data_IF_613889752965
#
_entry.id   IF_613889752965
#
_cell.length_a   1.000
_cell.length_b   1.000
_cell.length_c   1.000
_cell.angle_alpha   90.00
_cell.angle_beta   90.00
_cell.angle_gamma   90.00
#
_symmetry.space_group_name_H-M   'P 1'
#
loop_
_entity.id
_entity.type
_entity.pdbx_description
1 polymer ?
#
# COMPACT_ATOMS: atom_id res chain seq x y z
N UNK A 1 -22.97 43.28 -36.21
CA UNK A 1 -22.69 42.23 -36.88
C UNK A 1 -21.80 41.65 -35.89
N UNK A 2 -21.11 42.14 -35.51
CA UNK A 2 -19.49 41.14 -34.92
C UNK A 2 -19.26 41.03 -33.60
N UNK A 3 -20.35 41.25 -32.67
CA UNK A 3 -20.19 40.64 -31.09
C UNK A 3 -21.03 39.17 -31.16
N UNK A 4 -21.61 38.46 -31.74
CA UNK A 4 -22.20 37.17 -31.72
C UNK A 4 -21.31 36.37 -32.44
N UNK A 5 -20.41 36.10 -32.89
CA UNK A 5 -19.54 35.11 -33.80
C UNK A 5 -18.67 34.70 -32.83
N UNK A 6 -18.02 35.95 -31.87
CA UNK A 6 -17.20 36.01 -30.82
C UNK A 6 -17.47 35.06 -29.72
N UNK A 7 -18.51 35.29 -29.53
CA UNK A 7 -19.40 35.14 -28.73
C UNK A 7 -19.60 33.17 -28.86
N UNK A 8 -20.42 32.98 -29.70
CA UNK A 8 -19.99 31.75 -30.67
C UNK A 8 -18.77 30.44 -30.39
N UNK A 9 -17.89 31.13 -30.67
CA UNK A 9 -16.37 31.08 -30.88
C UNK A 9 -15.91 30.61 -29.64
N UNK A 10 -15.69 31.26 -28.81
CA UNK A 10 -15.82 30.94 -27.19
C UNK A 10 -16.38 29.88 -27.02
N UNK A 11 -17.74 29.55 -27.16
CA UNK A 11 -18.84 28.92 -26.34
C UNK A 11 -18.21 27.49 -27.08
N UNK A 12 -17.98 27.50 -28.82
CA UNK A 12 -17.55 26.10 -29.40
C UNK A 12 -15.88 25.82 -28.76
N UNK A 13 -15.25 26.32 -28.41
CA UNK A 13 -13.72 26.61 -27.87
C UNK A 13 -14.23 25.52 -26.35
N UNK A 14 -14.95 25.95 -25.85
CA UNK A 14 -15.35 25.32 -24.06
C UNK A 14 -16.18 24.32 -24.24
N UNK A 15 -16.88 23.78 -25.29
CA UNK A 15 -17.29 22.46 -25.77
C UNK A 15 -16.13 21.21 -26.29
N UNK A 16 -15.20 21.58 -27.06
CA UNK A 16 -14.59 20.86 -27.31
C UNK A 16 -13.38 20.59 -26.83
N UNK A 17 -12.92 21.74 -25.52
CA UNK A 17 -11.94 21.00 -24.36
C UNK A 17 -12.73 20.28 -23.77
N UNK A 18 -14.32 19.92 -23.60
CA UNK A 18 -15.15 19.52 -22.72
C UNK A 18 -15.19 17.88 -23.17
N UNK A 19 -15.10 18.23 -24.20
CA UNK A 19 -15.45 16.55 -24.97
C UNK A 19 -14.02 16.18 -25.19
N UNK A 20 -13.20 16.44 -25.54
CA UNK A 20 -11.69 15.85 -25.36
C UNK A 20 -11.22 15.40 -23.94
N UNK A 21 -11.81 16.16 -22.87
CA UNK A 21 -11.17 15.33 -21.34
C UNK A 21 -11.94 14.16 -20.88
N UNK A 22 -13.05 14.21 -21.74
CA UNK A 22 -14.40 13.06 -21.48
C UNK A 22 -13.67 11.78 -22.33
N UNK A 23 -13.83 11.99 -23.38
CA UNK A 23 -12.74 11.04 -24.15
C UNK A 23 -11.49 10.44 -24.12
N UNK A 24 -10.71 11.43 -23.62
CA UNK A 24 -9.85 10.66 -22.66
C UNK A 24 -9.73 10.26 -21.52
N UNK A 25 -10.77 10.66 -20.71
CA UNK A 25 -11.19 9.52 -19.66
C UNK A 25 -11.59 8.36 -20.06
N UNK A 26 -12.77 8.39 -21.27
CA UNK A 26 -13.04 6.99 -22.10
C UNK A 26 -11.76 6.48 -22.36
N UNK A 27 -10.78 7.08 -22.93
CA UNK A 27 -9.88 6.20 -23.79
C UNK A 27 -8.69 5.35 -22.64
N UNK A 28 -8.20 6.21 -21.32
CA UNK A 28 -7.58 6.01 -20.31
C UNK A 28 -8.51 4.45 -19.80
N UNK A 29 -9.94 4.81 -19.59
CA UNK A 29 -10.59 3.06 -18.72
C UNK A 29 -10.69 2.46 -19.96
N UNK A 30 -10.85 2.41 -21.42
CA UNK A 30 -10.55 1.76 -22.32
C UNK A 30 -8.99 0.94 -22.38
N UNK A 31 -7.78 2.00 -22.04
CA UNK A 31 -6.52 0.94 -21.94
C UNK A 31 -6.90 0.08 -21.04
N UNK A 32 -7.24 1.14 -19.88
CA UNK A 32 -7.44 -0.03 -18.42
C UNK A 32 -8.50 -1.34 -18.18
N UNK A 33 -9.41 -1.02 -19.31
CA UNK A 33 -9.87 -2.08 -19.56
C UNK A 33 -9.66 -3.40 -21.07
N UNK A 34 -8.48 -2.50 -21.64
CA UNK A 34 -7.46 -3.51 -22.41
C UNK A 34 -6.18 -4.62 -21.58
N UNK A 35 -6.48 -4.01 -20.66
CA UNK A 35 -5.33 -4.44 -19.84
C UNK A 35 -5.95 -5.38 -18.79
N UNK A 36 -7.28 -5.65 -18.89
CA UNK A 36 -8.24 -6.75 -18.07
C UNK A 36 -8.62 -7.36 -19.42
N UNK A 37 -8.11 -7.63 -20.62
CA UNK A 37 -8.12 -8.41 -21.48
C UNK A 37 -7.41 -9.44 -21.64
N UNK A 38 -6.11 -9.57 -21.00
CA UNK A 38 -5.68 -10.16 -20.93
C UNK A 38 -6.10 -11.69 -20.40
N UNK A 39 -5.45 -12.85 -20.90
CA UNK A 39 -6.77 -14.12 -20.42
C UNK A 39 -6.40 -14.31 -19.18
N UNK A 40 -7.38 -13.83 -18.20
CA UNK A 40 -7.75 -14.45 -17.41
C UNK A 40 -7.20 -16.06 -16.70
N UNK A 41 -7.62 -16.57 -17.58
CA UNK A 41 -7.04 -18.27 -18.06
C UNK A 41 -5.74 -18.60 -17.54
N UNK A 42 -4.85 -17.80 -16.99
CA UNK A 42 -3.63 -18.16 -16.91
C UNK A 42 -3.56 -18.19 -15.40
N UNK A 43 -5.29 -18.20 -14.47
CA UNK A 43 -4.75 -17.54 -13.29
C UNK A 43 -5.60 -18.44 -12.30
N UNK A 44 -6.04 -19.06 -12.65
CA UNK A 44 -7.22 -19.90 -12.10
C UNK A 44 -6.65 -21.34 -12.60
N UNK A 45 -6.19 -21.96 -10.97
CA UNK A 45 -5.85 -23.51 -10.71
C UNK A 45 -4.36 -23.71 -11.40
N UNK A 46 -3.46 -23.23 -10.77
CA UNK A 46 -2.57 -24.03 -10.37
C UNK A 46 -2.74 -25.16 -9.12
N UNK A 47 -1.97 -26.41 -9.28
CA UNK A 47 -2.18 -27.18 -7.97
C UNK A 47 -1.04 -26.86 -6.72
N UNK A 48 -0.94 -26.82 -5.87
CA UNK A 48 -0.44 -26.71 -4.74
C UNK A 48 0.43 -27.86 -4.60
N UNK A 49 1.78 -27.58 -5.44
CA UNK A 49 3.43 -28.05 -5.38
C UNK A 49 3.80 -27.10 -5.83
N UNK A 50 4.96 -26.56 -4.60
CA UNK A 50 5.98 -26.06 -4.19
C UNK A 50 6.77 -24.70 -5.68
N UNK A 51 6.97 -23.79 -4.22
CA UNK A 51 6.90 -22.67 -4.55
C UNK A 51 6.79 -21.93 -5.68
N UNK A 52 5.89 -21.47 -6.12
CA UNK A 52 5.55 -20.31 -6.51
C UNK A 52 5.52 -19.19 -5.81
N UNK A 53 6.78 -17.90 -6.36
CA UNK A 53 7.30 -17.53 -5.95
C UNK A 53 6.94 -16.09 -5.82
N UNK A 54 5.14 -16.33 -4.90
CA UNK A 54 4.85 -14.82 -4.85
C UNK A 54 5.82 -13.97 -4.00
N UNK A 55 6.84 -12.93 -4.50
CA UNK A 55 7.30 -12.40 -3.95
C UNK A 55 6.90 -11.19 -3.21
N UNK A 56 6.50 -11.53 -1.83
CA UNK A 56 6.35 -10.50 -0.89
C UNK A 56 7.22 -9.82 -0.07
N UNK A 57 7.71 -8.10 -0.60
CA UNK A 57 8.54 -7.85 0.07
C UNK A 57 8.64 -7.06 1.61
N UNK A 58 7.32 -7.20 1.53
CA UNK A 58 7.09 -7.23 3.44
C UNK A 58 7.75 -8.29 4.66
N UNK A 59 7.99 -10.05 3.87
CA UNK A 59 8.45 -10.89 4.30
C UNK A 59 10.15 -11.11 4.50
N UNK A 60 10.04 -10.57 2.91
CA UNK A 60 11.69 -10.82 2.52
C UNK A 60 12.77 -9.94 2.91
N UNK A 61 12.52 -8.57 3.15
CA UNK A 61 13.40 -7.09 3.59
C UNK A 61 13.46 -7.28 4.85
N UNK A 62 13.23 -8.41 5.75
CA UNK A 62 13.39 -8.88 7.29
C UNK A 62 13.05 -7.58 8.63
N UNK A 63 12.00 -7.58 8.65
CA UNK A 63 11.66 -7.12 10.15
C UNK A 63 11.65 -8.22 11.16
N UNK A 64 12.12 -9.80 10.34
CA UNK A 64 12.53 -10.67 11.15
C UNK A 64 13.92 -10.04 11.79
N UNK A 65 14.32 -9.06 12.94
CA UNK A 65 15.18 -8.92 13.25
C UNK A 65 15.27 -10.41 14.89
N UNK A 66 15.27 -11.72 14.85
CA UNK A 66 15.29 -12.42 15.17
C UNK A 66 16.47 -11.81 16.63
N UNK A 67 16.00 -12.47 17.70
CA UNK A 67 16.84 -11.89 19.05
C UNK A 67 17.49 -11.01 19.16
N UNK A 68 16.92 -10.73 20.56
CA UNK A 68 17.71 -10.54 21.83
C UNK A 68 18.49 -8.97 22.18
N UNK A 69 18.15 -7.66 21.20
CA UNK A 69 18.45 -6.57 21.47
C UNK A 69 17.22 -5.50 21.04
N UNK A 70 16.58 -4.73 21.22
CA UNK A 70 15.99 -3.46 21.22
C UNK A 70 14.97 -3.20 22.16
N UNK A 71 15.07 -3.41 23.71
CA UNK A 71 14.98 -1.81 24.49
C UNK A 71 15.86 -0.77 24.38
N UNK A 72 15.18 -0.22 22.95
CA UNK A 72 15.65 1.55 22.82
C UNK A 72 17.25 1.16 21.85
N UNK A 73 17.30 0.88 20.57
CA UNK A 73 17.61 1.67 19.52
C UNK A 73 16.90 2.37 18.89
N UNK A 74 17.07 3.91 18.55
CA UNK A 74 16.22 4.73 17.91
C UNK A 74 16.45 4.32 15.93
N UNK A 75 16.22 5.19 15.03
CA UNK A 75 16.37 5.02 13.81
C UNK A 75 17.50 4.76 13.53
N UNK A 76 18.17 3.89 13.00
CA UNK A 76 19.40 3.89 12.30
C UNK A 76 19.65 4.54 11.34
N UNK A 77 20.83 5.06 10.63
CA UNK A 77 21.35 5.41 9.70
C UNK A 77 21.00 4.77 7.86
N UNK A 78 20.88 3.80 8.08
CA UNK A 78 20.56 2.89 7.22
C UNK A 78 18.90 3.02 7.10
N UNK A 79 17.87 2.73 7.96
CA UNK A 79 16.53 2.64 7.94
C UNK A 79 16.06 4.52 7.72
N UNK A 80 17.36 5.20 8.26
CA UNK A 80 16.81 6.84 8.07
C UNK A 80 17.39 7.45 6.07
N UNK A 81 18.33 6.53 5.73
CA UNK A 81 18.68 6.76 4.42
C UNK A 81 17.47 5.93 3.42
N UNK A 82 17.50 4.88 3.82
CA UNK A 82 16.15 4.01 3.15
C UNK A 82 14.33 5.49 3.03
N UNK A 83 14.13 5.67 4.52
CA UNK A 83 12.95 6.51 4.14
C UNK A 83 13.12 7.37 3.69
N UNK A 84 14.39 8.09 3.64
CA UNK A 84 15.02 9.42 2.75
C UNK A 84 14.68 9.02 1.80
N UNK A 85 15.08 8.02 0.61
CA UNK A 85 14.75 7.71 -0.59
C UNK A 85 14.03 7.61 -0.96
N UNK A 86 12.99 6.91 -0.33
CA UNK A 86 11.24 6.57 -0.48
C UNK A 86 10.97 7.91 -0.54
N UNK A 87 10.88 8.71 0.24
CA UNK A 87 10.55 10.05 0.48
C UNK A 87 10.38 11.21 -0.34
N UNK A 88 11.80 11.14 -1.27
CA UNK A 88 12.17 11.70 -2.18
C UNK A 88 11.94 11.15 -3.71
N UNK A 89 11.43 9.72 -4.21
CA UNK A 89 10.67 9.25 -4.55
C UNK A 89 9.04 9.89 -4.87
N UNK A 90 8.53 9.63 -3.85
CA UNK A 90 7.03 9.96 -4.10
C UNK A 90 6.92 11.44 -4.12
N UNK A 91 7.75 12.29 -3.36
CA UNK A 91 7.40 13.95 -4.08
C UNK A 91 8.26 14.24 -5.28
N UNK A 92 9.10 13.31 -5.54
CA UNK A 92 9.65 13.74 -7.12
C UNK A 92 8.96 13.18 -8.25
N UNK A 93 8.30 11.97 -8.13
CA UNK A 93 6.96 11.25 -8.79
C UNK A 93 5.47 11.87 -8.81
N UNK A 94 4.98 12.50 -7.62
CA UNK A 94 3.80 12.86 -7.79
C UNK A 94 4.12 14.40 -8.13
N UNK A 95 4.99 15.19 -8.18
CA UNK A 95 5.81 16.03 -8.97
C UNK A 95 5.55 16.06 -10.72
N UNK A 96 6.53 15.32 -10.46
CA UNK A 96 6.74 14.84 -12.22
C UNK A 96 5.46 14.37 -13.06
N UNK A 97 4.19 13.76 -12.34
CA UNK A 97 3.58 13.01 -13.06
C UNK A 97 2.09 14.25 -12.70
N UNK A 98 2.54 15.08 -11.81
CA UNK A 98 1.35 16.27 -11.37
C UNK A 98 1.08 17.37 -12.72
N UNK A 99 2.56 17.58 -13.03
CA UNK A 99 2.85 18.47 -13.95
C UNK A 99 2.65 18.43 -15.46
N UNK A 100 2.92 17.01 -15.74
CA UNK A 100 2.49 16.48 -16.87
C UNK A 100 1.14 16.26 -17.29
N UNK A 101 0.48 15.94 -15.90
CA UNK A 101 -1.39 15.98 -16.07
C UNK A 101 -1.87 17.55 -16.00
N UNK A 102 -1.35 18.49 -15.27
CA UNK A 102 -1.36 19.92 -15.88
C UNK A 102 -1.17 20.81 -16.76
N UNK A 103 -0.54 20.30 -17.55
CA UNK A 103 0.56 20.77 -19.16
C UNK A 103 -1.03 20.98 -20.34
N UNK A 104 -2.25 19.79 -20.01
CA UNK A 104 -3.46 19.85 -20.72
C UNK A 104 -3.99 21.24 -20.32
N UNK A 105 -4.23 21.38 -19.06
CA UNK A 105 -5.22 22.72 -18.86
C UNK A 105 -4.35 23.58 -18.69
N UNK A 106 -3.07 24.04 -19.06
CA UNK A 106 -2.39 25.18 -19.38
C UNK A 106 -2.55 25.66 -20.80
N UNK A 107 -2.49 27.29 -21.09
CA UNK A 107 -2.43 27.33 -22.38
C UNK A 107 -0.73 27.20 -23.36
N UNK A 108 -1.62 26.31 -24.25
CA UNK A 108 0.11 26.22 -25.39
C UNK A 108 0.66 27.12 -25.65
N UNK A 109 0.51 28.11 -25.39
CA UNK A 109 0.61 29.72 -25.80
C UNK A 109 2.21 29.70 -25.13
N UNK A 110 3.77 30.08 -25.77
CA UNK A 110 4.68 29.84 -25.68
C UNK A 110 4.92 31.72 -24.29
N UNK A 111 4.10 32.57 -24.69
CA UNK A 111 3.88 33.56 -24.10
C UNK A 111 3.26 33.75 -22.70
N UNK A 112 2.49 32.73 -22.57
CA UNK A 112 1.76 32.75 -21.43
C UNK A 112 2.61 32.49 -20.26
N UNK A 113 2.62 32.79 -19.04
CA UNK A 113 2.97 33.34 -17.67
C UNK A 113 3.12 32.13 -17.20
N UNK A 114 2.00 31.07 -17.13
CA UNK A 114 2.02 30.07 -16.70
C UNK A 114 2.54 28.83 -17.47
N UNK A 115 2.79 28.68 -18.59
CA UNK A 115 3.17 27.83 -19.59
C UNK A 115 4.71 27.95 -19.65
N UNK A 116 5.13 29.33 -19.63
CA UNK A 116 6.84 29.78 -19.18
C UNK A 116 6.91 28.40 -18.00
N UNK A 117 6.31 29.11 -17.00
CA UNK A 117 6.53 28.58 -15.52
C UNK A 117 6.80 27.25 -15.57
N UNK A 118 5.69 26.81 -16.24
CA UNK A 118 5.34 25.07 -16.23
C UNK A 118 7.04 24.90 -17.03
N UNK A 119 7.19 25.24 -18.29
CA UNK A 119 8.19 24.54 -18.95
C UNK A 119 9.96 25.07 -18.34
N UNK A 120 9.89 26.27 -17.57
CA UNK A 120 10.87 26.43 -16.82
C UNK A 120 11.44 25.24 -15.65
N UNK A 121 10.16 24.90 -14.54
CA UNK A 121 10.34 23.51 -13.69
C UNK A 121 10.16 22.12 -14.38
N UNK A 122 9.88 21.79 -15.80
CA UNK A 122 9.65 20.57 -16.46
C UNK A 122 11.21 19.93 -15.99
N UNK A 123 11.87 20.46 -17.25
CA UNK A 123 13.83 19.66 -17.01
C UNK A 123 14.02 19.48 -15.73
N UNK A 124 13.91 20.28 -14.67
CA UNK A 124 14.21 19.78 -13.44
C UNK A 124 13.51 18.68 -12.75
N UNK A 125 12.69 18.79 -12.50
CA UNK A 125 11.32 17.79 -12.36
C UNK A 125 11.62 16.60 -12.82
N UNK A 126 12.03 16.53 -14.08
CA UNK A 126 12.27 15.19 -14.67
C UNK A 126 13.57 14.53 -14.18
N UNK A 127 14.73 15.65 -14.40
CA UNK A 127 16.30 15.24 -13.78
C UNK A 127 15.90 14.62 -12.25
N UNK A 128 14.67 15.18 -11.49
CA UNK A 128 14.78 14.65 -9.91
C UNK A 128 14.15 13.67 -9.91
N UNK A 129 13.09 12.95 -10.75
CA UNK A 129 12.37 12.07 -10.90
C UNK A 129 13.26 10.84 -11.55
N UNK A 130 14.36 11.32 -12.13
CA UNK A 130 15.13 10.10 -12.90
C UNK A 130 15.98 10.27 -11.90
N UNK A 131 16.63 10.72 -11.38
CA UNK A 131 17.73 10.41 -9.99
C UNK A 131 17.07 9.79 -8.55
N UNK A 132 15.34 10.17 -8.34
CA UNK A 132 14.71 9.47 -7.26
C UNK A 132 14.30 7.90 -7.73
N UNK A 133 14.33 7.55 -8.81
CA UNK A 133 13.83 6.38 -9.30
C UNK A 133 15.28 5.60 -9.54
N UNK A 134 16.56 5.70 -9.96
CA UNK A 134 17.38 5.46 -9.54
C UNK A 134 17.95 4.57 -8.35
N UNK A 135 18.12 5.97 -7.41
CA UNK A 135 18.40 5.76 -5.85
C UNK A 135 16.78 4.76 -5.66
N UNK A 136 15.97 5.08 -5.83
CA UNK A 136 14.83 3.87 -5.36
C UNK A 136 14.94 2.46 -5.73
N UNK A 137 15.23 2.07 -6.65
CA UNK A 137 15.78 0.93 -7.45
C UNK A 137 16.73 0.68 -7.12
N UNK A 138 17.95 1.36 -6.85
CA UNK A 138 19.23 0.52 -6.02
C UNK A 138 19.00 0.20 -4.98
N UNK A 139 18.28 1.23 -4.02
CA UNK A 139 18.28 0.95 -2.35
C UNK A 139 17.36 0.20 -2.28
N UNK A 140 16.46 -0.56 -3.22
CA UNK A 140 15.13 -1.32 -2.27
C UNK A 140 16.33 -2.96 -3.07
N UNK A 141 16.81 -2.55 -4.27
CA UNK A 141 17.56 -3.96 -4.64
C UNK A 141 18.31 -4.53 -4.18
N UNK A 142 19.04 -4.01 -3.14
CA UNK A 142 20.02 -3.62 -2.49
C UNK A 142 19.75 -4.26 -0.87
N UNK A 143 18.66 -3.72 -0.76
CA UNK A 143 18.11 -3.94 1.28
C UNK A 143 17.52 -5.73 0.54
N UNK A 144 17.00 -6.24 -0.99
CA UNK A 144 16.57 -7.32 -0.87
C UNK A 144 18.03 -8.59 -1.44
N UNK A 145 19.04 -8.15 -1.89
CA UNK A 145 20.27 -8.68 -1.47
C UNK A 145 20.77 -8.51 -0.25
N UNK A 146 20.73 -8.18 0.87
CA UNK A 146 21.63 -8.32 2.18
C UNK A 146 21.49 -9.69 2.90
N UNK A 147 21.03 -10.77 2.79
CA UNK A 147 21.42 -12.02 2.41
C UNK A 147 22.14 -12.66 1.88
N UNK A 148 22.26 -12.30 0.12
CA UNK A 148 23.23 -12.84 -0.36
C UNK A 148 24.30 -12.30 -0.65
N UNK A 149 24.99 -13.04 -1.56
CA UNK A 149 26.49 -12.36 -2.20
C UNK A 149 26.24 -11.34 -2.79
N UNK A 150 26.14 -9.90 -2.45
CA UNK A 150 25.38 -8.77 -3.22
C UNK A 150 26.11 -8.27 -4.32
N UNK A 151 27.19 -9.17 -5.11
CA UNK A 151 27.97 -8.44 -6.25
C UNK A 151 27.54 -8.76 -7.05
N UNK A 152 26.37 -10.52 -7.36
CA UNK A 152 26.88 -10.77 -8.73
C UNK A 152 25.38 -10.53 -9.78
N UNK A 153 26.01 -9.54 -10.72
CA UNK A 153 25.36 -8.46 -11.90
C UNK A 153 24.21 -9.70 -11.81
N UNK A 154 24.23 -11.05 -12.31
CA UNK A 154 23.27 -12.03 -12.71
C UNK A 154 21.93 -12.32 -11.78
N UNK A 155 22.25 -11.97 -10.61
CA UNK A 155 21.24 -12.07 -9.60
C UNK A 155 20.34 -10.84 -9.72
N UNK A 156 21.07 -9.69 -9.65
CA UNK A 156 20.36 -8.03 -10.17
C UNK A 156 19.40 -8.50 -10.90
N UNK A 157 20.06 -8.92 -12.28
CA UNK A 157 19.29 -8.85 -13.51
C UNK A 157 17.77 -10.27 -13.27
N UNK A 158 18.24 -11.22 -12.74
CA UNK A 158 17.13 -12.24 -12.15
C UNK A 158 15.97 -11.14 -11.41
N UNK A 159 16.18 -10.95 -10.17
CA UNK A 159 15.66 -10.10 -9.99
C UNK A 159 14.64 -9.17 -10.47
N UNK A 160 15.11 -8.40 -11.10
CA UNK A 160 14.71 -6.98 -12.29
C UNK A 160 13.61 -8.05 -13.23
N UNK A 161 14.25 -8.76 -13.74
CA UNK A 161 13.56 -9.46 -14.61
C UNK A 161 12.21 -10.48 -13.98
N UNK A 162 12.63 -11.27 -13.72
CA UNK A 162 12.20 -12.61 -13.29
C UNK A 162 10.43 -12.22 -11.77
N UNK A 163 10.89 -11.27 -11.17
CA UNK A 163 10.15 -10.49 -10.46
C UNK A 163 9.04 -9.82 -11.04
N UNK A 164 7.59 -9.69 -10.45
CA UNK A 164 6.72 -8.30 -11.04
C UNK A 164 7.13 -7.57 -10.13
N UNK A 165 7.61 -7.12 -9.35
CA UNK A 165 8.34 -6.07 -8.41
C UNK A 165 9.17 -5.56 -9.60
N UNK A 166 10.40 -6.73 -9.87
CA UNK A 166 11.23 -5.91 -10.85
C UNK A 166 11.04 -5.22 -12.07
N UNK A 167 9.66 -6.24 -12.50
CA UNK A 167 9.50 -5.26 -13.87
C UNK A 167 8.64 -4.13 -13.94
N UNK A 168 8.10 -3.77 -12.65
CA UNK A 168 7.15 -2.32 -12.67
C UNK A 168 8.41 -1.24 -12.11
N UNK A 169 9.60 -1.66 -11.50
CA UNK A 169 11.46 -1.01 -11.20
C UNK A 169 11.43 -0.21 -12.63
N UNK A 170 11.99 -2.00 -13.15
CA UNK A 170 12.07 -1.48 -14.58
C UNK A 170 11.53 0.11 -15.64
N UNK A 171 10.00 -0.91 -15.50
CA UNK A 171 9.54 0.31 -16.17
C UNK A 171 9.15 1.62 -16.00
N UNK A 172 9.15 1.40 -14.28
CA UNK A 172 9.33 3.04 -14.01
C UNK A 172 10.59 3.71 -14.59
N UNK A 173 12.10 2.83 -14.14
CA UNK A 173 13.06 3.44 -14.66
C UNK A 173 13.09 3.87 -16.39
N UNK A 174 12.49 3.28 -17.19
CA UNK A 174 12.18 3.50 -18.61
C UNK A 174 11.33 4.37 -18.87
N UNK A 175 10.25 4.36 -17.90
CA UNK A 175 9.61 5.54 -18.44
C UNK A 175 10.03 7.09 -17.98
N UNK A 176 11.12 6.99 -17.28
CA UNK A 176 11.33 8.06 -16.43
C UNK A 176 12.53 8.81 -17.56
N UNK A 177 13.41 7.93 -18.07
CA UNK A 177 14.08 8.45 -19.38
C UNK A 177 13.01 9.12 -20.19
N UNK A 178 11.51 8.24 -20.35
CA UNK A 178 11.16 8.36 -21.76
C UNK A 178 10.30 9.91 -21.44
N UNK A 179 10.14 9.99 -20.46
CA UNK A 179 9.83 11.64 -19.34
C UNK A 179 10.30 12.82 -20.67
N UNK A 180 11.46 12.67 -20.60
CA UNK A 180 11.96 13.54 -20.76
C UNK A 180 12.02 13.97 -22.78
N UNK A 181 11.51 13.00 -23.16
CA UNK A 181 11.23 13.06 -24.76
C UNK A 181 9.43 13.43 -25.02
N UNK A 182 8.70 13.04 -23.88
CA UNK A 182 7.37 14.10 -23.52
C UNK A 182 6.81 15.04 -23.29
N UNK A 183 8.75 15.65 -22.90
CA UNK A 183 8.39 17.18 -22.69
C UNK A 183 8.21 17.99 -23.98
N UNK A 184 8.92 16.96 -25.32
CA UNK A 184 8.91 17.15 -26.53
C UNK A 184 7.36 17.44 -27.79
N UNK A 185 6.64 16.19 -26.76
CA UNK A 185 5.11 15.94 -27.52
C UNK A 185 3.84 16.74 -27.02
N UNK A 186 3.17 16.57 -27.59
CA UNK A 186 2.03 17.23 -27.39
C UNK A 186 1.46 17.01 -25.54
N UNK A 187 0.73 17.89 -25.00
CA UNK A 187 -0.28 17.65 -23.66
C UNK A 187 -0.73 17.07 -24.15
N UNK A 188 -1.37 15.96 -24.49
CA UNK A 188 -2.13 14.85 -24.34
C UNK A 188 -0.81 13.72 -24.62
N UNK A 189 0.17 13.49 -25.16
CA UNK A 189 1.14 12.50 -24.61
C UNK A 189 1.62 13.00 -23.56
N UNK A 190 2.21 13.82 -23.07
CA UNK A 190 2.91 13.96 -21.45
C UNK A 190 1.32 13.87 -20.46
N UNK A 191 0.11 13.78 -20.56
CA UNK A 191 -0.73 13.27 -19.68
C UNK A 191 -1.02 11.27 -19.43
N UNK A 192 -0.95 11.14 -20.96
CA UNK A 192 -0.94 9.43 -21.12
C UNK A 192 0.60 8.93 -20.25
N UNK A 193 1.45 9.59 -20.71
CA UNK A 193 2.63 9.55 -19.76
C UNK A 193 2.32 9.49 -18.47
N UNK A 194 2.42 10.34 -17.80
CA UNK A 194 1.71 10.48 -16.51
C UNK A 194 0.94 9.26 -16.03
N UNK A 195 -0.39 9.43 -16.39
CA UNK A 195 -1.21 8.11 -15.98
C UNK A 195 -0.43 6.44 -16.05
N UNK A 196 0.92 6.31 -17.41
CA UNK A 196 1.39 4.87 -17.45
C UNK A 196 2.54 5.15 -16.54
N UNK A 197 2.97 5.87 -15.81
CA UNK A 197 3.84 6.48 -15.18
C UNK A 197 2.81 5.82 -13.34
N UNK A 198 1.89 6.44 -13.27
CA UNK A 198 1.05 5.97 -12.56
C UNK A 198 0.41 4.52 -12.31
N UNK A 199 0.51 4.05 -13.56
CA UNK A 199 0.21 2.92 -13.59
C UNK A 199 1.49 1.51 -13.21
N UNK A 200 2.38 2.26 -13.56
CA UNK A 200 3.67 1.37 -13.77
C UNK A 200 4.04 1.09 -11.95
N UNK A 201 3.93 2.15 -11.53
CA UNK A 201 3.37 2.41 -9.57
C UNK A 201 2.50 1.20 -9.14
N UNK A 202 1.17 1.26 -9.55
CA UNK A 202 0.90 0.17 -9.19
C UNK A 202 0.91 -0.93 -9.39
N UNK A 203 1.34 -1.55 -10.49
CA UNK A 203 1.93 -2.84 -10.18
C UNK A 203 2.95 -2.99 -9.45
N UNK A 204 3.49 -2.63 -8.26
CA UNK A 204 4.62 -2.24 -7.38
C UNK A 204 3.92 -3.46 -6.06
N UNK A 205 5.03 -4.14 -5.61
CA UNK A 205 4.90 -5.40 -5.05
C UNK A 205 3.55 -5.38 -4.01
N UNK A 206 3.76 -4.26 -3.13
CA UNK A 206 3.07 -4.03 -2.03
C UNK A 206 0.90 -4.18 -2.19
N UNK A 207 0.87 -4.04 -3.73
CA UNK A 207 -0.54 -4.00 -3.96
C UNK A 207 -0.63 -5.72 -4.51
N UNK A 208 0.45 -6.47 -4.73
CA UNK A 208 0.26 -7.56 -5.29
C UNK A 208 0.12 -8.70 -4.38
N UNK A 209 0.37 -8.60 -2.62
CA UNK A 209 0.44 -9.23 -2.15
C UNK A 209 -1.78 -9.45 -1.15
N UNK A 210 -2.01 -8.46 -2.27
CA UNK A 210 -3.53 -8.51 -1.93
C UNK A 210 -4.32 -9.90 -2.08
N UNK A 211 -5.35 -10.27 -1.35
CA UNK A 211 -5.97 -11.67 -1.82
C UNK A 211 -7.00 -11.20 -2.97
N UNK A 212 -7.55 -9.93 -3.37
CA UNK A 212 -7.85 -9.54 -4.58
C UNK A 212 -7.23 -8.46 -5.65
N UNK A 213 -5.86 -9.08 -5.87
CA UNK A 213 -4.83 -8.20 -6.30
C UNK A 213 -5.74 -7.09 -7.80
N UNK A 214 -6.66 -7.79 -8.67
CA UNK A 214 -7.10 -6.83 -9.88
C UNK A 214 -7.69 -5.76 -9.20
N UNK A 215 -8.61 -5.74 -7.95
CA UNK A 215 -9.08 -4.75 -7.50
C UNK A 215 -7.97 -3.31 -7.02
N UNK A 216 -7.33 -4.07 -6.11
CA UNK A 216 -6.39 -3.37 -5.32
C UNK A 216 -5.86 -2.69 -6.65
N UNK A 217 -4.98 -3.04 -7.47
CA UNK A 217 -4.49 -2.54 -8.85
C UNK A 217 -5.20 -1.29 -8.90
N UNK A 218 -6.19 -1.32 -8.98
CA UNK A 218 -7.15 0.03 -9.83
C UNK A 218 -7.62 1.17 -8.82
N UNK A 219 -7.73 0.18 -7.62
CA UNK A 219 -8.09 1.45 -6.66
C UNK A 219 -6.52 2.18 -6.53
N UNK A 220 -5.24 1.30 -6.19
CA UNK A 220 -4.06 2.10 -6.36
C UNK A 220 -3.93 3.55 -7.47
N UNK A 221 -4.24 2.60 -8.74
CA UNK A 221 -3.91 3.26 -9.87
C UNK A 221 -4.76 4.72 -9.53
N UNK A 222 -6.25 4.77 -9.11
CA UNK A 222 -6.88 5.77 -9.16
C UNK A 222 -6.12 6.60 -8.04
N UNK A 223 -5.99 5.96 -7.07
CA UNK A 223 -5.14 6.71 -5.68
C UNK A 223 -3.97 7.34 -6.67
N UNK A 224 -3.35 7.04 -6.50
CA UNK A 224 -1.97 7.55 -7.23
C UNK A 224 -1.92 8.42 -8.73
N UNK A 225 -2.68 8.52 -9.51
CA UNK A 225 -3.02 9.45 -10.52
C UNK A 225 -4.19 10.46 -10.11
N UNK A 226 -4.79 10.75 -8.66
CA UNK A 226 -5.76 11.63 -8.04
C UNK A 226 -4.90 12.62 -7.49
N UNK A 227 -3.61 11.39 -6.56
CA UNK A 227 -2.68 12.26 -5.76
C UNK A 227 -1.66 13.36 -6.89
N UNK A 228 -1.08 12.12 -7.43
CA UNK A 228 -0.55 13.41 -8.57
C UNK A 228 -1.10 14.29 -9.02
N UNK A 229 -2.41 14.15 -9.99
CA UNK A 229 -2.90 15.41 -10.03
C UNK A 229 -3.17 16.54 -9.04
N UNK A 230 -3.60 16.30 -7.71
CA UNK A 230 -3.86 17.21 -6.36
C UNK A 230 -2.59 17.70 -6.50
N UNK A 231 -1.39 16.82 -5.70
CA UNK A 231 0.02 17.46 -5.59
C UNK A 231 0.49 18.20 -6.60
N UNK A 232 0.67 18.02 -8.17
CA UNK A 232 0.98 18.61 -8.07
C UNK A 232 0.13 20.06 -8.98
N UNK A 233 -0.98 19.96 -9.12
CA UNK A 233 -1.91 21.40 -9.03
C UNK A 233 -1.56 22.10 -8.15
N UNK A 234 -1.18 21.90 -6.76
CA UNK A 234 -0.72 22.48 -5.68
C UNK A 234 0.32 23.33 -5.73
N UNK A 235 1.80 22.49 -6.23
CA UNK A 235 2.42 22.90 -6.54
C UNK A 235 2.63 24.12 -7.62
N UNK A 236 2.02 23.79 -8.70
CA UNK A 236 2.19 24.74 -9.57
C UNK A 236 1.29 25.62 -9.33
N UNK A 237 -0.09 25.82 -8.42
CA UNK A 237 -0.72 27.24 -7.69
C UNK A 237 0.30 28.07 -7.19
N UNK A 238 0.57 27.04 -6.11
CA UNK A 238 1.88 28.09 -4.65
C UNK A 238 3.37 28.50 -6.22
N UNK A 239 3.70 27.98 -7.04
CA UNK A 239 4.63 28.44 -8.38
C UNK A 239 3.72 29.53 -8.52
N UNK A 240 2.82 29.43 -9.29
CA UNK A 240 2.42 30.44 -9.80
C UNK A 240 2.01 31.88 -8.69
N UNK A 241 1.18 31.74 -7.61
CA UNK A 241 1.29 32.43 -6.51
C UNK A 241 2.54 33.33 -5.97
N UNK A 242 3.32 32.35 -6.37
CA UNK A 242 4.87 33.24 -5.77
C UNK A 242 5.34 33.88 -7.12
N UNK A 243 5.05 33.89 -8.54
CA UNK A 243 5.03 34.32 -9.33
C UNK A 243 4.44 35.76 -9.66
N UNK A 244 3.05 35.29 -9.82
CA UNK A 244 2.11 36.22 -10.48
C UNK A 244 0.60 35.76 -9.31
N UNK A 245 0.22 36.57 -8.40
CA UNK A 245 -1.26 36.80 -7.80
C UNK A 245 -2.24 36.25 -8.91
N UNK A 246 -2.15 37.16 -9.99
CA UNK A 246 -3.59 37.50 -10.65
C UNK A 246 -3.59 36.03 -12.10
N UNK A 247 -2.52 35.25 -12.18
CA UNK A 247 -2.38 34.33 -12.80
C UNK A 247 -3.00 33.25 -11.76
N UNK A 248 -1.91 32.91 -10.51
CA UNK A 248 -2.45 31.92 -9.50
C UNK A 248 -4.00 31.88 -9.43
N UNK A 249 -4.82 32.85 -9.52
CA UNK A 249 -6.09 33.11 -9.49
C UNK A 249 -7.13 32.60 -10.51
N UNK A 250 -6.40 32.44 -11.67
CA UNK A 250 -6.89 32.58 -12.86
C UNK A 250 -6.86 31.05 -12.62
N UNK A 251 -5.60 30.22 -12.71
CA UNK A 251 -5.02 28.79 -11.97
C UNK A 251 -6.29 28.31 -10.93
N UNK A 252 -6.15 28.52 -10.26
CA UNK A 252 -6.87 28.41 -8.64
C UNK A 252 -8.39 27.91 -9.12
N UNK A 253 -9.21 28.72 -9.94
CA UNK A 253 -10.63 27.83 -9.97
C UNK A 253 -10.35 27.00 -11.02
N UNK A 254 -9.68 26.24 -11.68
CA UNK A 254 -9.37 25.07 -12.24
C UNK A 254 -8.66 24.08 -11.32
N UNK A 255 -8.38 24.37 -10.42
CA UNK A 255 -7.50 23.34 -9.51
C UNK A 255 -8.26 22.95 -8.57
N UNK A 256 -8.85 24.24 -8.09
CA UNK A 256 -10.29 23.66 -7.22
C UNK A 256 -11.21 22.67 -7.36
N UNK A 257 -11.52 22.88 -8.89
CA UNK A 257 -12.71 21.68 -9.20
C UNK A 257 -12.37 20.57 -9.25
N UNK A 258 -10.51 20.16 -9.92
CA UNK A 258 -9.76 18.94 -9.77
C UNK A 258 -9.63 18.60 -8.53
N UNK A 259 -9.11 19.33 -7.77
CA UNK A 259 -9.09 18.79 -6.17
C UNK A 259 -9.94 18.30 -5.35
N UNK A 260 -11.02 19.19 -5.37
CA UNK A 260 -12.78 18.53 -5.15
C UNK A 260 -13.11 17.03 -5.45
N UNK A 261 -12.53 16.47 -6.44
CA UNK A 261 -13.12 15.37 -7.46
C UNK A 261 -12.01 14.66 -6.82
N UNK A 262 -10.33 14.76 -7.17
CA UNK A 262 -9.63 14.28 -6.28
C UNK A 262 -9.29 13.80 -5.18
N UNK A 263 -9.81 14.57 -4.14
CA UNK A 263 -10.15 14.47 -2.83
C UNK A 263 -11.49 13.32 -2.29
N UNK A 264 -12.21 13.57 -3.59
CA UNK A 264 -13.39 12.48 -2.86
C UNK A 264 -12.96 11.43 -3.53
N UNK A 265 -12.19 11.45 -4.66
CA UNK A 265 -11.39 9.68 -5.15
C UNK A 265 -10.81 9.09 -4.30
N UNK A 266 -9.60 9.75 -3.83
CA UNK A 266 -8.54 9.31 -3.06
C UNK A 266 -8.87 9.22 -1.92
N UNK A 267 -10.32 9.28 -1.31
CA UNK A 267 -10.93 8.89 0.13
C UNK A 267 -11.45 7.47 -0.30
N UNK A 268 -12.29 7.47 -1.60
CA UNK A 268 -13.03 6.29 -1.58
C UNK A 268 -11.73 5.19 -1.95
N UNK A 269 -10.84 5.55 -3.29
CA UNK A 269 -9.81 4.34 -3.32
C UNK A 269 -9.09 3.75 -2.23
N UNK A 270 -8.79 5.19 -1.32
CA UNK A 270 -7.98 4.89 0.25
C UNK A 270 -8.40 4.11 1.23
N UNK A 271 -9.92 4.12 1.18
CA UNK A 271 -11.04 3.09 2.03
C UNK A 271 -10.93 1.63 1.28
N UNK A 272 -11.46 2.40 0.33
CA UNK A 272 -11.36 1.05 -0.68
C UNK A 272 -9.84 -0.27 -0.13
N UNK A 273 -9.06 0.32 -0.23
CA UNK A 273 -7.52 -0.48 0.38
C UNK A 273 -7.47 -0.91 1.13
N UNK A 274 -7.83 0.15 2.26
CA UNK A 274 -7.92 -0.23 3.47
C UNK A 274 -8.54 -1.51 4.07
N UNK A 275 -9.94 -1.27 3.31
CA UNK A 275 -10.84 -2.87 3.76
C UNK A 275 -10.13 -3.87 3.70
N UNK A 276 -9.63 -3.92 2.40
CA UNK A 276 -8.76 -5.32 1.77
C UNK A 276 -7.60 -6.22 2.57
N UNK A 277 -7.07 -4.74 3.00
CA UNK A 277 -5.70 -4.89 4.08
C UNK A 277 -6.09 -5.40 5.16
N UNK A 278 -7.32 -4.64 5.77
CA UNK A 278 -7.29 -4.95 7.45
C UNK A 278 -8.36 -6.06 7.89
N UNK A 279 -7.44 -7.08 8.06
CA UNK A 279 -8.39 -8.38 8.67
C UNK A 279 -9.98 -7.52 10.05
N UNK A 280 -9.19 -6.73 10.47
CA UNK A 280 -9.74 -6.43 11.69
C UNK A 280 -9.39 -4.83 12.04
N UNK A 281 -10.62 -3.99 12.11
CA UNK A 281 -10.53 -2.61 12.81
C UNK A 281 -10.22 -2.12 13.61
N UNK A 282 -9.72 -3.21 14.81
CA UNK A 282 -8.79 -2.69 15.93
C UNK A 282 -7.60 -2.62 15.79
N UNK A 283 -6.67 -3.19 14.43
CA UNK A 283 -5.41 -2.75 13.91
C UNK A 283 -5.43 -1.47 13.45
N UNK A 284 -6.45 -0.42 13.16
CA UNK A 284 -6.34 0.96 13.37
C UNK A 284 -5.79 1.43 14.73
N UNK A 285 -6.32 0.92 15.66
CA UNK A 285 -5.68 1.63 16.78
C UNK A 285 -4.48 0.74 17.86
N UNK A 286 -4.40 -0.66 17.62
CA UNK A 286 -3.36 -1.50 18.28
C UNK A 286 -1.96 -1.40 17.66
N UNK A 287 -1.85 -1.35 16.29
CA UNK A 287 -0.36 -1.35 15.01
C UNK A 287 -0.02 0.53 14.68
N UNK A 288 1.24 0.33 14.69
CA UNK A 288 2.07 1.71 14.45
C UNK A 288 1.33 2.11 12.63
N UNK A 289 1.37 0.95 12.06
CA UNK A 289 0.67 1.33 10.61
C UNK A 289 -0.96 1.97 10.35
N UNK A 290 -1.71 1.15 11.48
CA UNK A 290 -3.22 1.53 12.09
C UNK A 290 -3.09 3.21 12.54
N UNK A 291 -2.33 3.33 12.97
CA UNK A 291 -2.18 5.24 13.96
C UNK A 291 -1.96 5.83 12.89
N UNK A 292 -0.48 5.56 12.22
CA UNK A 292 0.10 6.30 10.79
C UNK A 292 -1.32 6.46 9.77
N UNK A 293 -2.04 5.48 9.36
CA UNK A 293 -3.13 5.69 8.88
C UNK A 293 -4.44 6.40 9.01
N UNK A 294 -4.33 6.67 10.75
CA UNK A 294 -5.62 7.98 11.33
C UNK A 294 -4.71 9.01 11.31
N UNK A 295 -3.65 9.30 11.44
CA UNK A 295 -2.50 10.53 11.25
C UNK A 295 -3.08 10.91 9.77
N UNK A 296 -2.73 10.35 8.61
CA UNK A 296 -2.55 10.59 7.04
C UNK A 296 -4.24 11.17 7.33
N UNK A 297 -5.28 9.95 7.52
CA UNK A 297 -6.65 10.42 7.45
C UNK A 297 -6.74 11.64 8.19
N UNK A 298 -6.15 12.22 9.11
CA UNK A 298 -6.57 13.44 10.02
C UNK A 298 -5.96 14.72 9.35
N UNK A 299 -4.94 14.58 8.61
CA UNK A 299 -4.08 15.46 7.85
C UNK A 299 -5.15 15.84 6.86
N UNK A 300 -5.71 14.73 6.11
CA UNK A 300 -6.73 14.94 4.70
C UNK A 300 -7.67 15.61 5.21
N UNK A 301 -8.46 15.76 6.49
CA UNK A 301 -9.76 15.87 6.83
C UNK A 301 -9.27 17.72 6.81
N UNK A 302 -8.23 17.90 7.55
CA UNK A 302 -7.38 19.40 7.42
C UNK A 302 -7.02 20.26 6.32
N UNK A 303 -6.89 18.97 5.16
CA UNK A 303 -6.83 19.89 3.55
C UNK A 303 -8.30 20.00 2.68
N UNK A 304 -8.96 19.06 3.60
CA UNK A 304 -10.53 19.21 2.73
C UNK A 304 -11.13 20.49 3.85
N UNK A 305 -10.65 20.65 4.86
CA UNK A 305 -11.78 21.93 5.55
C UNK A 305 -10.74 23.06 4.25
N UNK A 306 -9.55 23.15 4.59
CA UNK A 306 -8.80 23.95 4.08
C UNK A 306 -9.15 24.56 2.53
N UNK A 307 -8.99 23.58 1.51
CA UNK A 307 -10.10 23.53 0.62
C UNK A 307 -10.86 24.30 0.55
N UNK A 308 -12.53 23.51 1.16
CA UNK A 308 -13.43 24.24 0.96
C UNK A 308 -13.43 25.88 1.60
N UNK A 309 -12.70 26.07 2.26
CA UNK A 309 -12.34 27.98 3.10
C UNK A 309 -11.89 28.86 1.85
N UNK A 310 -10.90 28.15 1.00
CA UNK A 310 -10.64 28.43 -0.40
C UNK A 310 -11.60 28.72 -0.90
N UNK A 311 -12.33 27.56 -1.61
CA UNK A 311 -13.25 27.47 -2.79
C UNK A 311 -14.21 28.56 -2.15
N UNK A 312 -14.44 28.84 -0.98
CA UNK A 312 -15.54 30.25 -0.67
C UNK A 312 -14.82 31.14 -0.82
N UNK A 313 -13.65 31.58 -0.72
CA UNK A 313 -13.04 32.59 -1.04
C UNK A 313 -12.93 33.29 -2.19
N UNK A 314 -12.54 32.29 -3.37
CA UNK A 314 -12.48 32.48 -4.70
C UNK A 314 -13.73 32.26 -4.86
N UNK A 315 -14.98 32.12 -4.85
CA UNK A 315 -16.36 32.27 -5.19
C UNK A 315 -16.55 33.68 -4.91
N UNK A 316 -15.98 34.05 -3.87
CA UNK A 316 -16.71 35.46 -3.48
C UNK A 316 -15.56 36.31 -4.19
N UNK A 317 -15.07 36.40 -4.82
CA UNK A 317 -14.08 36.89 -5.73
C UNK A 317 -12.83 37.62 -4.89
N UNK A 318 -12.43 36.76 -4.25
CA UNK A 318 -11.29 37.10 -3.51
C UNK A 318 -10.29 36.22 -4.01
N UNK A 319 -8.56 36.83 -4.16
CA UNK A 319 -7.91 36.29 -4.04
C UNK A 319 -7.33 35.02 -3.23
N UNK A 320 -7.42 33.81 -3.38
CA UNK A 320 -6.39 32.97 -2.45
C UNK A 320 -5.57 33.15 -1.25
N UNK A 321 -5.76 32.97 -0.15
CA UNK A 321 -5.57 33.28 1.05
C UNK A 321 -3.83 32.37 1.44
N UNK A 322 -2.56 33.39 0.75
CA UNK A 322 -1.13 32.44 1.02
C UNK A 322 -0.97 31.71 2.46
N UNK A 323 -2.24 32.24 3.51
CA UNK A 323 -1.66 31.30 4.69
C UNK A 323 -2.30 30.15 4.35
N UNK A 324 -3.51 29.99 4.10
CA UNK A 324 -4.31 28.58 3.82
C UNK A 324 -3.33 27.67 2.91
N UNK A 325 -2.97 28.57 1.85
CA UNK A 325 -2.56 27.39 0.62
C UNK A 325 -0.81 26.80 1.08
N UNK A 326 -0.43 27.64 1.72
CA UNK A 326 0.74 27.31 3.22
C UNK A 326 0.64 26.39 3.62
N UNK A 327 -0.48 26.29 4.51
CA UNK A 327 -1.18 25.28 4.93
C UNK A 327 -1.26 23.95 4.87
N UNK A 328 -1.99 23.84 3.45
CA UNK A 328 -2.33 22.84 2.25
C UNK A 328 -1.06 22.16 1.86
N UNK A 329 -0.16 22.99 1.60
CA UNK A 329 1.68 22.78 0.87
C UNK A 329 2.22 21.84 2.35
N UNK A 330 1.67 22.76 3.40
CA UNK A 330 2.28 21.63 4.62
C UNK A 330 1.79 20.43 4.83
N UNK A 331 0.53 20.50 4.92
CA UNK A 331 -0.47 19.04 4.77
C UNK A 331 0.11 18.07 3.90
N UNK A 332 0.03 18.58 2.60
CA UNK A 332 0.72 17.73 1.80
C UNK A 332 1.88 17.15 2.28
N UNK A 333 2.60 17.68 2.26
CA UNK A 333 4.13 17.46 2.55
C UNK A 333 4.13 16.07 4.01
N UNK A 334 3.17 16.13 4.68
CA UNK A 334 2.80 15.39 5.77
C UNK A 334 2.69 14.40 4.97
N UNK A 335 1.47 14.15 4.54
CA UNK A 335 0.71 13.14 4.19
C UNK A 335 1.57 12.85 2.93
N UNK A 336 2.81 12.69 2.53
CA UNK A 336 3.69 12.38 1.43
C UNK A 336 4.94 11.54 2.65
N UNK A 337 4.81 12.31 3.56
CA UNK A 337 6.31 11.57 4.60
C UNK A 337 5.63 10.47 5.29
N UNK A 338 4.15 10.33 5.32
CA UNK A 338 3.63 9.43 6.42
C UNK A 338 3.05 8.11 4.74
N UNK A 339 2.86 8.96 3.82
CA UNK A 339 3.17 7.46 3.01
C UNK A 339 3.88 6.86 2.66
N UNK A 340 5.10 7.37 2.47
CA UNK A 340 6.30 7.02 2.28
C UNK A 340 6.85 5.89 3.06
N UNK A 341 6.47 6.13 5.13
CA UNK A 341 6.64 5.24 5.27
C UNK A 341 5.94 4.36 5.87
N UNK A 342 4.81 4.36 5.79
CA UNK A 342 3.91 3.67 5.60
C UNK A 342 2.92 2.39 4.80
N UNK A 343 3.70 2.79 3.49
CA UNK A 343 3.63 1.74 2.36
C UNK A 343 4.52 0.35 2.23
N UNK A 344 5.68 0.87 3.58
CA UNK A 344 6.60 -0.33 3.39
C UNK A 344 6.31 -0.82 4.58
N UNK A 345 5.83 -0.57 5.78
CA UNK A 345 5.27 -1.13 6.90
C UNK A 345 4.12 -2.37 6.77
N UNK A 346 4.44 -3.01 7.47
CA UNK A 346 3.23 -4.41 7.50
C UNK A 346 1.86 -3.79 8.36
N UNK A 347 0.80 -3.75 7.62
CA UNK A 347 -0.48 -3.90 8.87
C UNK A 347 -0.60 -4.51 9.82
N UNK A 348 0.01 -5.91 9.81
CA UNK A 348 -0.11 -6.47 11.13
C UNK A 348 0.26 -6.23 12.16
N UNK A 349 -0.22 -6.90 13.33
CA UNK A 349 0.55 -6.27 14.21
C UNK A 349 2.19 -6.95 14.39
N UNK A 350 2.41 -6.05 15.63
CA UNK A 350 4.40 -6.46 15.47
C UNK A 350 4.11 -7.06 16.94
N UNK A 351 3.95 -8.67 16.90
CA UNK A 351 3.87 -9.66 17.73
C UNK A 351 5.08 -11.05 17.82
N UNK A 352 5.16 -11.29 18.76
CA UNK A 352 6.09 -12.63 18.59
C UNK A 352 5.44 -13.51 18.15
N UNK A 353 5.55 -14.63 17.05
CA UNK A 353 4.73 -15.87 17.22
C UNK A 353 4.78 -16.65 18.08
N UNK A 354 3.57 -17.26 18.85
CA UNK A 354 3.53 -18.23 19.85
C UNK A 354 3.91 -19.39 19.27
N UNK A 355 4.83 -20.10 19.93
CA UNK A 355 4.79 -21.44 19.52
C UNK A 355 5.36 -22.18 21.03
N UNK A 356 4.86 -23.63 21.41
CA UNK A 356 5.38 -24.25 22.56
C UNK A 356 5.10 -26.42 21.90
N UNK A 357 6.14 -26.79 22.03
CA UNK A 357 6.04 -27.60 21.70
C UNK A 357 6.23 -28.28 23.30
N UNK A 358 5.73 -29.93 23.93
CA UNK A 358 5.73 -30.89 24.75
C UNK A 358 6.02 -32.29 24.20
N UNK A 359 7.14 -32.89 24.79
CA UNK A 359 7.22 -33.87 24.61
C UNK A 359 6.51 -34.70 25.74
N UNK A 360 6.11 -36.23 25.75
CA UNK A 360 5.74 -36.84 26.73
C UNK A 360 6.03 -38.04 26.45
N UNK A 361 5.48 -39.51 27.36
CA UNK A 361 5.87 -40.98 27.41
C UNK A 361 4.48 -41.37 26.21
N UNK A 362 3.79 -40.44 26.52
CA UNK A 362 2.03 -41.06 25.69
C UNK A 362 1.72 -39.98 25.00
N UNK A 363 1.94 -38.83 24.92
CA UNK A 363 1.42 -37.81 23.96
C UNK A 363 2.16 -36.70 23.84
N UNK A 364 2.53 -36.25 22.79
CA UNK A 364 3.30 -34.91 22.05
C UNK A 364 1.76 -33.80 21.62
N UNK A 365 2.62 -32.98 21.72
CA UNK A 365 1.89 -31.83 20.86
C UNK A 365 3.04 -30.47 20.66
N UNK A 366 2.22 -29.92 19.61
CA UNK A 366 2.75 -28.46 19.50
C UNK A 366 1.24 -27.35 18.97
N UNK A 367 1.28 -26.66 20.02
CA UNK A 367 0.64 -25.43 19.78
C UNK A 367 1.40 -24.33 19.12
N UNK A 368 1.27 -23.90 17.73
CA UNK A 368 1.21 -22.29 17.26
C UNK A 368 0.21 -21.80 17.08
N UNK A 369 0.60 -19.63 17.67
CA UNK A 369 -0.56 -19.10 16.80
C UNK A 369 0.32 -17.49 16.66
N UNK A 370 -0.36 -17.70 15.44
CA UNK A 370 0.53 -16.16 14.24
C UNK A 370 -0.13 -15.40 13.92
N UNK A 371 -0.75 -13.63 14.14
CA UNK A 371 0.57 -13.23 14.61
C UNK A 371 1.02 -13.32 16.04
N UNK A 372 -0.25 -14.03 16.99
CA UNK A 372 0.15 -13.80 18.46
C UNK A 372 -0.25 -12.72 19.05
N UNK A 373 -1.53 -11.82 18.62
CA UNK A 373 -1.69 -10.48 18.58
C UNK A 373 -3.22 -10.56 18.29
N UNK A 374 -3.91 -9.09 18.84
CA UNK A 374 -4.79 -9.03 19.50
C UNK A 374 -5.67 -9.11 17.80
N UNK A 375 -6.78 -9.28 17.82
CA UNK A 375 -7.44 -9.77 16.73
C UNK A 375 -7.55 -11.37 15.98
N UNK A 376 -7.64 -11.72 14.23
CA UNK A 376 -7.78 -12.71 14.01
C UNK A 376 -6.40 -13.26 13.76
N UNK A 377 -6.65 -14.79 14.19
CA UNK A 377 -4.78 -15.34 14.43
C UNK A 377 -5.09 -16.31 13.59
N UNK A 378 -4.28 -17.02 12.92
CA UNK A 378 -4.32 -19.02 12.57
C UNK A 378 -3.66 -19.46 13.88
N UNK A 379 -4.59 -20.91 14.31
CA UNK A 379 -3.68 -21.38 15.16
C UNK A 379 -3.08 -22.84 14.32
N UNK A 380 -2.10 -22.76 14.46
CA UNK A 380 -2.31 -25.07 14.37
C UNK A 380 -1.68 -25.33 15.22
N UNK A 381 -2.28 -26.54 15.32
CA UNK A 381 -2.20 -27.75 16.61
C UNK A 381 -1.97 -28.75 15.68
N UNK A 382 -0.88 -29.46 16.39
CA UNK A 382 -0.27 -30.59 15.84
C UNK A 382 -0.08 -31.61 16.95
N UNK A 383 -0.71 -32.76 16.94
CA UNK A 383 -1.07 -34.05 18.22
C UNK A 383 -0.21 -35.40 17.82
N UNK A 384 0.53 -35.73 18.23
CA UNK A 384 0.89 -36.84 18.27
C UNK A 384 0.82 -37.74 19.46
N UNK A 385 -0.14 -38.75 19.34
CA UNK A 385 -0.48 -40.16 20.15
C UNK A 385 0.44 -41.71 19.77
N UNK A 386 0.84 -42.54 20.53
CA UNK A 386 1.14 -43.60 20.31
C UNK A 386 0.27 -44.57 19.18
N UNK A 387 1.27 -45.09 17.85
CA UNK A 387 0.81 -45.74 17.09
C UNK A 387 -0.92 -46.84 17.10
N UNK A 388 -0.45 -47.35 18.18
CA UNK A 388 -1.51 -48.24 18.93
C UNK A 388 -2.92 -47.32 19.27
N UNK A 389 -3.01 -46.24 19.70
CA UNK A 389 -4.09 -45.88 19.27
C UNK A 389 -4.84 -44.38 18.39
N UNK A 390 -3.68 -44.81 17.30
CA UNK A 390 -4.13 -44.08 16.25
C UNK A 390 -4.34 -42.13 16.12
N UNK A 391 -5.18 -41.88 15.67
CA UNK A 391 -5.51 -40.79 15.41
C UNK A 391 -7.04 -40.43 16.38
N UNK A 392 -6.48 -39.26 17.53
CA UNK A 392 -7.75 -38.84 18.45
C UNK A 392 -9.23 -38.49 17.82
N UNK A 393 -9.72 -39.08 18.77
CA UNK A 393 -11.74 -38.78 18.38
C UNK A 393 -11.81 -37.26 18.22
N UNK A 394 -11.39 -37.05 19.51
CA UNK A 394 -11.99 -35.92 19.56
C UNK A 394 -10.81 -34.83 19.80
N UNK A 395 -10.65 -33.13 19.49
CA UNK A 395 -9.73 -32.28 20.32
C UNK A 395 -10.43 -31.03 20.19
N UNK A 396 -10.07 -30.37 21.14
CA UNK A 396 -11.09 -29.17 21.60
C UNK A 396 -10.21 -28.11 22.14
N UNK A 397 -9.59 -26.79 21.60
CA UNK A 397 -8.95 -26.15 22.22
C UNK A 397 -9.41 -24.78 22.47
N UNK A 398 -9.48 -24.19 24.08
CA UNK A 398 -10.29 -23.09 24.39
C UNK A 398 -9.47 -22.30 24.87
N UNK A 399 -9.43 -20.86 24.54
CA UNK A 399 -8.59 -20.31 24.84
C UNK A 399 -8.92 -18.98 26.04
N UNK A 400 -8.43 -18.41 26.94
CA UNK A 400 -9.16 -17.98 28.34
C UNK A 400 -7.91 -16.77 28.42
N UNK A 401 -8.69 -15.72 28.52
CA UNK A 401 -7.91 -14.38 28.65
C UNK A 401 -7.54 -14.21 30.41
N UNK A 402 -6.62 -14.20 31.29
CA UNK A 402 -6.32 -14.68 32.38
C UNK A 402 -6.60 -12.96 33.17
N UNK A 403 -6.17 -12.10 32.32
CA UNK A 403 -6.54 -10.43 32.75
C UNK A 403 -8.12 -9.93 32.51
N UNK A 404 -8.87 -10.84 31.89
CA UNK A 404 -9.95 -10.69 31.81
C UNK A 404 -10.97 -11.39 31.85
N UNK A 405 -10.98 -12.32 32.73
CA UNK A 405 -11.48 -13.85 33.69
C UNK A 405 -12.97 -13.54 33.31
N UNK A 406 -13.94 -12.96 33.55
CA UNK A 406 -15.28 -12.54 33.26
C UNK A 406 -15.69 -12.97 31.80
N UNK A 407 -14.83 -12.47 30.42
CA UNK A 407 -15.04 -12.62 29.17
C UNK A 407 -15.16 -14.03 28.76
N UNK A 408 -16.04 -14.45 28.08
CA UNK A 408 -16.03 -15.87 27.55
C UNK A 408 -14.82 -16.15 26.89
N UNK A 409 -14.51 -17.40 27.15
CA UNK A 409 -13.73 -18.29 26.64
C UNK A 409 -13.56 -18.63 25.11
N UNK A 410 -12.64 -18.27 24.54
CA UNK A 410 -12.58 -18.74 22.50
C UNK A 410 -12.64 -19.79 22.08
N UNK A 411 -13.59 -20.55 21.40
CA UNK A 411 -13.18 -21.71 20.87
C UNK A 411 -12.85 -21.50 19.74
N UNK A 412 -11.43 -22.37 19.54
CA UNK A 412 -10.81 -22.42 18.55
C UNK A 412 -11.59 -23.89 17.29
N UNK A 413 -12.30 -23.23 16.43
CA UNK A 413 -12.81 -24.55 15.90
C UNK A 413 -11.63 -25.26 14.74
N UNK A 414 -11.00 -26.10 15.44
CA UNK A 414 -10.14 -27.12 14.64
C UNK A 414 -10.61 -27.82 13.28
N UNK A 415 -9.77 -28.19 12.46
CA UNK A 415 -10.09 -28.53 11.20
C UNK A 415 -8.97 -29.52 10.90
N UNK A 416 -9.42 -30.77 10.34
CA UNK A 416 -8.07 -32.11 10.09
C UNK A 416 -6.95 -31.19 9.20
N UNK A 417 -5.82 -30.66 9.24
CA UNK A 417 -5.19 -30.35 8.33
C UNK A 417 -4.41 -31.73 7.79
N UNK A 418 -3.50 -31.69 6.89
CA UNK A 418 -2.36 -32.32 6.05
C UNK A 418 -1.62 -31.57 6.09
N UNK A 419 -0.69 -31.15 7.15
CA UNK A 419 0.26 -30.44 6.78
C UNK A 419 1.61 -30.74 5.83
N UNK A 420 2.58 -30.29 5.66
CA UNK A 420 3.86 -30.65 4.50
C UNK A 420 5.05 -31.10 5.18
N UNK A 421 5.38 -30.39 6.33
CA UNK A 421 6.34 -30.32 7.38
C UNK A 421 5.61 -31.72 8.32
N UNK A 422 6.00 -32.53 7.87
CA UNK A 422 6.39 -33.85 8.68
C UNK A 422 7.01 -34.16 9.84
N UNK A 423 7.21 -33.99 11.15
CA UNK A 423 7.91 -34.40 11.98
C UNK A 423 7.53 -36.06 12.28
N UNK A 424 8.61 -37.22 11.96
CA UNK A 424 8.20 -38.44 12.42
C UNK A 424 8.57 -38.79 13.22
N UNK A 425 7.88 -38.71 14.25
CA UNK A 425 8.50 -39.63 15.57
C UNK A 425 7.75 -40.64 15.73
N UNK A 426 9.45 -41.79 15.45
CA UNK A 426 9.17 -43.00 15.70
C UNK A 426 8.05 -43.90 16.82
N UNK A 427 6.80 -44.85 16.50
CA UNK A 427 6.19 -44.96 17.33
C UNK A 427 4.97 -44.61 17.52
N UNK A 428 4.86 -43.08 16.88
CA UNK A 428 3.62 -42.26 17.52
C UNK A 428 3.11 -42.04 15.74
N UNK A 429 1.46 -41.54 15.88
CA UNK A 429 0.19 -41.14 14.50
C UNK A 429 0.73 -39.44 14.64
N UNK A 430 0.91 -38.92 13.55
CA UNK A 430 0.65 -37.44 13.40
C UNK A 430 -0.65 -36.81 13.39
N UNK A 431 -1.07 -35.66 13.86
CA UNK A 431 -2.83 -35.53 13.04
C UNK A 431 -2.57 -34.13 13.68
N UNK A 432 -2.88 -33.31 12.20
CA UNK A 432 -2.36 -31.79 12.21
C UNK A 432 -3.65 -31.48 12.38
N UNK A 433 -4.21 -30.11 13.13
CA UNK A 433 -5.33 -29.07 12.96
C UNK A 433 -4.44 -28.14 12.63
N UNK A 434 -5.58 -27.20 11.92
CA UNK A 434 -5.62 -25.64 11.75
C UNK A 434 -7.04 -25.21 12.08
N UNK A 435 -6.96 -23.83 12.95
CA UNK A 435 -8.13 -23.19 12.78
C UNK A 435 -7.86 -21.74 12.52
N UNK A 436 -8.53 -21.26 11.50
CA UNK A 436 -8.41 -19.72 10.65
C UNK A 436 -8.86 -18.93 11.43
N UNK A 437 -9.03 -17.46 11.35
CA UNK A 437 -9.71 -16.21 12.53
C UNK A 437 -9.94 -16.50 13.06
N UNK A 438 -9.01 -16.87 14.40
CA UNK A 438 -9.34 -17.16 15.52
C UNK A 438 -9.02 -15.67 16.54
N UNK A 439 -10.23 -14.95 16.72
CA UNK A 439 -9.97 -13.67 16.97
C UNK A 439 -9.97 -13.48 18.50
N UNK A 440 -8.84 -13.12 18.63
CA UNK A 440 -8.15 -12.54 20.08
C UNK A 440 -8.65 -11.23 20.83
N UNK A 441 -9.82 -11.05 21.21
CA UNK A 441 -10.25 -9.70 21.56
C UNK A 441 -8.83 -8.95 22.64
N UNK A 442 -8.21 -9.36 23.14
CA UNK A 442 -7.25 -8.00 24.25
C UNK A 442 -5.87 -8.80 24.17
N UNK A 443 -5.03 -7.63 24.18
CA UNK A 443 -3.93 -7.80 24.72
C UNK A 443 -3.60 -8.78 26.14
N UNK A 444 -2.34 -9.38 26.54
CA UNK A 444 -2.47 -9.19 27.54
C UNK A 444 -1.98 -11.07 28.19
N UNK A 445 -2.35 -11.35 28.97
CA UNK A 445 -1.97 -12.88 29.56
C UNK A 445 -3.08 -14.08 28.92
N UNK A 446 -2.38 -14.90 28.18
CA UNK A 446 -3.91 -15.61 28.36
C UNK A 446 -3.77 -17.42 28.34
N UNK A 447 -4.39 -18.06 28.95
CA UNK A 447 -4.43 -19.99 28.92
C UNK A 447 -5.22 -20.43 27.88
N UNK A 448 -4.47 -21.30 27.33
CA UNK A 448 -5.25 -22.42 26.43
C UNK A 448 -5.78 -23.83 27.16
N UNK A 449 -6.73 -24.26 26.94
CA UNK A 449 -6.67 -25.57 27.64
C UNK A 449 -7.32 -26.12 26.60
N UNK A 450 -6.10 -27.53 26.38
CA UNK A 450 -6.13 -28.30 25.15
C UNK A 450 -7.08 -29.46 25.76
N UNK A 451 -7.95 -30.44 25.37
CA UNK A 451 -8.63 -31.38 25.55
C UNK A 451 -8.66 -32.18 24.54
N UNK A 452 -8.08 -33.41 24.36
CA UNK A 452 -7.65 -34.48 23.76
C UNK A 452 -8.51 -36.33 23.94
N UNK A 453 -9.30 -36.95 23.17
CA UNK A 453 -10.17 -37.59 23.73
C UNK A 453 -9.41 -38.99 22.43
N UNK A 454 -8.97 -40.17 22.78
CA UNK A 454 -8.35 -41.13 22.53
C UNK A 454 -9.22 -41.68 22.11
N UNK A 455 -8.70 -43.14 21.27
CA UNK A 455 -9.87 -44.29 20.96
C UNK A 455 -9.98 -44.80 22.33
N UNK A 456 -9.37 -44.90 23.19
CA UNK A 456 -9.53 -45.77 24.57
C UNK A 456 -10.87 -44.99 25.76
N UNK A 457 -11.14 -43.84 24.95
CA UNK A 457 -11.84 -43.29 25.96
C UNK A 457 -11.23 -42.17 27.07
N UNK A 458 -10.01 -42.34 27.02
CA UNK A 458 -9.31 -41.33 27.77
C UNK A 458 -9.37 -39.83 27.70
N UNK A 459 -9.63 -39.03 28.46
CA UNK A 459 -8.93 -37.44 28.38
C UNK A 459 -7.73 -37.07 28.75
N UNK A 460 -7.05 -36.23 28.05
CA UNK A 460 -5.76 -35.82 28.15
C UNK A 460 -6.45 -33.82 28.25
N UNK A 461 -6.06 -33.38 29.32
CA UNK A 461 -5.85 -32.47 29.89
C UNK A 461 -4.89 -31.31 29.48
N UNK A 462 -4.80 -30.39 29.18
CA UNK A 462 -2.90 -29.70 29.18
C UNK A 462 -3.80 -28.10 28.97
N UNK A 463 -2.81 -27.18 30.46
CA UNK A 463 -3.00 -26.12 29.85
C UNK A 463 -1.68 -25.10 29.66
N UNK A 464 -2.21 -24.17 28.64
CA UNK A 464 -0.45 -23.70 28.10
C UNK A 464 -0.81 -21.81 28.39
N UNK A 465 0.07 -21.40 29.32
CA UNK A 465 -0.17 -20.11 29.53
C UNK A 465 0.88 -19.60 28.47
N UNK A 466 0.14 -18.16 27.72
CA UNK A 466 1.25 -17.46 26.94
C UNK A 466 0.51 -16.07 27.08
N UNK A 467 1.59 -14.97 26.62
CA UNK A 467 1.23 -13.67 26.39
C UNK A 467 0.98 -13.78 24.52
N UNK A 468 0.38 -12.44 24.56
CA UNK A 468 0.29 -11.96 23.46
C UNK A 468 0.53 -9.85 23.20
N UNK A 469 1.41 -9.85 24.15
CA UNK A 469 1.67 -8.17 24.21
C UNK A 469 3.06 -7.82 23.32
#
# INVERSE_FOLDING_TARGET
MGTNEVYMHRAAIGRKTKYRSISMLILVLCIVGTLWLLPSTAMAEAPLTIEDTSFDPHKQVGHNHSTDEHAGKGVTVQEAFFYTVRLFYYFAFMLAAGLMLWSIAIPADQNDTQRKLLNKWSIPVMRALLVAVLLFVFVHVSQLMSGYDGTDPKEWLRILTDTTTGRSWLALTVLSLLGFVMLRLPDSLRAIWALLLAAAESFNGHVLALPSNSIAIVLDFIHVACSALWAGGLILLLLFWRADRKEAGRFAERFMRAAWLSILLLSVSGIGMTIQLLPSWRYLIYTSWGIMLLAKAGFVLVIACCGFLLRRRIKSQKLPSGKLLKLDGLMMALVLIVASIFTYVSPMPETEPFSHHEMGENFHYTLAITPNGPGPNRISLKVWLPEQLGAPVSVRLLLRSVDHPKEKAVEAILQSDSGEDFFAFPGFTETDYVAHKVDLPFRGAWEAELLVLDQSDAVTKKIIAWRND
#
